data_IF_996486018172
#
_entry.id   IF_996486018172
#
_cell.length_a   1.000
_cell.length_b   1.000
_cell.length_c   1.000
_cell.angle_alpha   90.00
_cell.angle_beta   90.00
_cell.angle_gamma   90.00
#
_symmetry.space_group_name_H-M   'P 1'
#
loop_
_entity.id
_entity.type
_entity.pdbx_description
1 polymer ?
#
# COMPACT_ATOMS: atom_id res chain seq x y z
N UNK A 1 -32.95 9.21 8.29
CA UNK A 1 -31.89 8.88 8.44
C UNK A 1 -31.62 9.49 6.65
N UNK A 2 -30.81 10.69 6.81
CA UNK A 2 -30.48 10.92 5.29
C UNK A 2 -29.50 10.14 4.95
N UNK A 3 -29.52 9.57 3.53
CA UNK A 3 -28.82 8.51 2.88
C UNK A 3 -27.58 9.86 2.57
N UNK A 4 -26.65 10.05 3.68
CA UNK A 4 -25.21 10.88 2.86
C UNK A 4 -24.78 10.08 1.55
N UNK A 5 -24.78 11.40 1.02
CA UNK A 5 -24.43 10.98 -0.49
C UNK A 5 -22.71 10.08 -0.98
N UNK A 6 -22.83 9.50 -1.19
CA UNK A 6 -20.95 8.48 -1.15
C UNK A 6 -20.49 9.02 -2.07
N UNK A 7 -18.77 9.45 -1.83
CA UNK A 7 -18.52 10.07 -2.55
C UNK A 7 -17.50 9.51 -3.85
N UNK A 8 -17.67 9.37 -4.91
CA UNK A 8 -16.80 8.86 -6.14
C UNK A 8 -15.71 9.25 -5.65
N UNK A 9 -14.41 8.30 -5.38
CA UNK A 9 -13.26 9.24 -5.14
C UNK A 9 -12.13 9.28 -6.28
N UNK A 10 -12.64 8.20 -7.02
CA UNK A 10 -11.97 8.52 -8.53
C UNK A 10 -11.97 9.32 -9.02
N UNK A 11 -13.40 9.77 -9.44
CA UNK A 11 -14.19 11.43 -10.18
C UNK A 11 -13.52 12.17 -9.35
N UNK A 12 -12.98 12.92 -8.53
CA UNK A 12 -12.74 13.41 -7.01
C UNK A 12 -11.46 13.61 -7.93
N UNK A 13 -10.48 12.56 -7.87
CA UNK A 13 -9.10 12.16 -8.29
C UNK A 13 -8.77 13.18 -9.68
N UNK A 14 -9.62 12.53 -10.55
CA UNK A 14 -9.66 13.39 -12.17
C UNK A 14 -9.70 14.98 -12.21
N UNK A 15 -11.13 15.41 -11.13
CA UNK A 15 -11.48 16.32 -11.03
C UNK A 15 -10.31 17.46 -10.38
N UNK A 16 -9.94 17.06 -9.79
CA UNK A 16 -8.28 17.56 -9.02
C UNK A 16 -7.30 17.86 -9.56
N UNK A 17 -7.00 17.52 -11.02
CA UNK A 17 -5.85 17.71 -11.55
C UNK A 17 -5.35 19.03 -12.08
N UNK A 18 -6.48 20.05 -12.40
CA UNK A 18 -6.15 21.64 -13.03
C UNK A 18 -5.93 21.81 -11.55
N UNK A 19 -6.13 21.54 -10.68
CA UNK A 19 -5.95 22.21 -9.07
C UNK A 19 -4.50 22.27 -8.68
N UNK A 20 -4.04 20.76 -8.71
CA UNK A 20 -2.89 20.32 -8.51
C UNK A 20 -1.74 20.85 -9.36
N UNK A 21 -2.05 21.22 -11.08
CA UNK A 21 -1.35 21.91 -11.55
C UNK A 21 -0.84 23.29 -11.48
N UNK A 22 -1.95 23.56 -11.48
CA UNK A 22 -2.41 25.19 -11.25
C UNK A 22 -1.05 25.36 -9.87
N UNK A 23 -0.73 24.69 -8.35
CA UNK A 23 -0.73 25.07 -7.44
C UNK A 23 0.68 24.71 -7.37
N UNK A 24 1.16 23.58 -7.87
CA UNK A 24 2.64 23.18 -8.07
C UNK A 24 3.09 24.44 -9.06
N UNK A 25 2.29 24.88 -10.01
CA UNK A 25 2.56 26.12 -10.73
C UNK A 25 2.63 27.18 -9.52
N UNK A 26 1.90 27.77 -8.86
CA UNK A 26 2.32 28.64 -7.69
C UNK A 26 3.10 28.47 -6.94
N UNK A 27 3.43 27.30 -6.64
CA UNK A 27 4.49 27.43 -5.35
C UNK A 27 5.77 27.55 -5.85
N UNK A 28 6.03 26.68 -7.05
CA UNK A 28 7.35 26.64 -8.21
C UNK A 28 8.42 28.56 -8.54
N UNK A 29 6.64 29.30 -8.79
CA UNK A 29 6.43 30.45 -9.15
C UNK A 29 7.03 31.69 -8.34
N UNK A 30 6.94 30.97 -6.59
CA UNK A 30 6.85 31.50 -5.41
C UNK A 30 8.62 31.16 -4.72
N UNK A 31 8.98 30.07 -5.43
CA UNK A 31 10.46 29.41 -4.65
C UNK A 31 11.71 30.05 -5.32
N UNK A 32 12.20 29.85 -4.66
CA UNK A 32 13.83 30.00 -5.45
C UNK A 32 14.50 29.44 -6.51
N UNK A 33 15.12 29.74 -7.55
CA UNK A 33 15.44 29.12 -9.12
C UNK A 33 16.05 27.96 -7.88
N UNK A 34 17.07 27.85 -7.26
CA UNK A 34 17.32 26.23 -6.85
C UNK A 34 16.09 25.31 -6.25
N UNK A 35 15.34 26.16 -5.84
CA UNK A 35 13.87 24.72 -5.32
C UNK A 35 13.49 24.51 -6.29
N UNK A 36 13.37 25.60 -7.18
CA UNK A 36 12.31 25.41 -8.36
C UNK A 36 12.61 24.15 -9.17
N UNK A 37 14.04 24.05 -9.37
CA UNK A 37 14.85 23.02 -10.19
C UNK A 37 14.98 22.24 -9.26
N UNK A 38 15.13 21.53 -8.07
CA UNK A 38 14.78 20.46 -7.24
C UNK A 38 13.52 19.85 -7.61
N UNK A 39 12.21 21.00 -6.95
CA UNK A 39 10.90 20.08 -7.13
C UNK A 39 10.81 19.62 -8.90
N UNK A 40 11.47 20.19 -9.76
CA UNK A 40 11.31 19.45 -11.26
C UNK A 40 11.95 18.30 -11.67
N UNK A 41 13.03 18.08 -10.62
CA UNK A 41 14.36 16.74 -10.79
C UNK A 41 13.43 15.87 -10.09
N UNK A 42 12.93 16.54 -8.47
CA UNK A 42 11.88 14.94 -7.71
C UNK A 42 10.75 14.49 -8.83
N UNK A 43 9.72 16.04 -9.03
CA UNK A 43 8.45 15.54 -9.99
C UNK A 43 9.20 14.37 -10.77
N UNK A 44 9.87 14.60 -11.43
CA UNK A 44 10.47 14.03 -13.17
C UNK A 44 10.80 12.78 -12.58
N UNK A 45 11.88 12.70 -11.67
CA UNK A 45 11.98 11.39 -10.56
C UNK A 45 10.58 10.43 -10.79
N UNK A 46 9.68 10.81 -9.91
CA UNK A 46 8.73 10.19 -9.38
C UNK A 46 7.42 9.89 -10.36
N UNK A 47 7.63 10.63 -11.35
CA UNK A 47 6.74 10.61 -13.44
C UNK A 47 7.81 9.31 -13.73
N UNK A 48 8.64 9.53 -13.94
CA UNK A 48 9.26 7.94 -14.43
C UNK A 48 9.35 6.75 -13.71
N UNK A 49 9.80 6.87 -12.53
CA UNK A 49 9.57 5.53 -11.76
C UNK A 49 8.77 5.04 -10.29
N UNK A 50 7.42 5.69 -10.36
CA UNK A 50 6.48 5.52 -9.52
C UNK A 50 6.35 4.09 -9.87
N UNK A 51 5.77 3.11 -8.69
CA UNK A 51 4.89 2.20 -8.80
C UNK A 51 4.01 2.32 -7.90
N UNK A 52 3.10 0.87 -7.78
CA UNK A 52 2.20 1.08 -6.32
C UNK A 52 3.38 -0.23 -5.35
N UNK A 53 3.30 0.11 -3.93
CA UNK A 53 3.88 -1.20 -2.89
C UNK A 53 2.83 -1.62 -2.03
N UNK A 54 2.59 -3.07 -2.13
CA UNK A 54 1.86 -3.87 -0.54
C UNK A 54 2.82 -4.30 0.22
N UNK A 55 2.62 -3.78 1.43
CA UNK A 55 3.26 -4.71 2.41
C UNK A 55 2.91 -5.53 2.82
N UNK A 56 3.23 -6.98 2.81
CA UNK A 56 2.76 -8.32 3.45
C UNK A 56 3.64 -8.50 3.74
N UNK A 57 2.59 -9.51 5.10
CA UNK A 57 3.53 -11.00 5.51
C UNK A 57 3.89 -11.90 4.75
N UNK A 58 4.48 -12.54 5.01
CA UNK A 58 5.19 -13.83 4.33
C UNK A 58 3.95 -14.83 4.52
N UNK A 59 3.05 -15.37 4.87
CA UNK A 59 1.66 -16.20 4.79
C UNK A 59 0.84 -15.36 3.88
N UNK A 60 1.00 -13.59 4.07
CA UNK A 60 -0.13 -13.27 2.86
C UNK A 60 0.32 -12.53 1.45
N UNK A 61 1.86 -13.09 1.35
CA UNK A 61 2.27 -13.22 0.38
C UNK A 61 2.29 -14.66 -0.27
N UNK A 62 2.29 -15.14 0.30
CA UNK A 62 2.08 -16.57 -0.10
C UNK A 62 0.40 -17.07 -0.45
N UNK A 63 -0.02 -16.70 0.15
CA UNK A 63 -1.72 -16.78 -0.18
C UNK A 63 -1.73 -15.97 -1.58
N UNK A 64 -1.28 -14.60 -1.68
CA UNK A 64 -1.23 -13.83 -2.94
C UNK A 64 -0.83 -14.70 -4.10
N UNK A 65 0.38 -15.50 -4.17
CA UNK A 65 1.08 -15.69 -5.35
C UNK A 65 -0.06 -17.06 -5.38
N UNK A 66 -0.08 -17.57 -4.21
CA UNK A 66 -1.03 -19.38 -4.99
C UNK A 66 -2.72 -18.53 -5.24
N UNK A 67 -3.19 -17.81 -4.66
CA UNK A 67 -4.76 -17.26 -4.89
C UNK A 67 -4.59 -16.66 -6.12
N UNK A 68 -3.62 -16.30 -6.65
CA UNK A 68 -3.43 -15.61 -8.03
C UNK A 68 -3.84 -13.93 -8.01
N UNK A 69 -4.65 -13.51 -7.10
CA UNK A 69 -5.46 -12.22 -6.69
C UNK A 69 -5.27 -11.82 -5.57
N UNK A 70 -4.90 -10.26 -4.90
CA UNK A 70 -4.76 -9.54 -3.90
C UNK A 70 -6.05 -9.64 -3.64
N UNK A 71 -6.22 -9.89 -1.91
CA UNK A 71 -7.67 -9.88 -1.66
C UNK A 71 -7.44 -8.66 -0.30
N UNK A 72 -8.43 -7.39 -0.60
CA UNK A 72 -8.72 -6.60 0.39
C UNK A 72 -9.24 -7.15 1.73
N UNK A 73 -9.15 -6.63 2.86
CA UNK A 73 -9.28 -6.74 4.22
C UNK A 73 -11.07 -7.60 4.29
N UNK A 74 -12.28 -6.67 3.64
CA UNK A 74 -13.23 -7.17 3.47
C UNK A 74 -13.19 -8.66 2.79
N UNK A 75 -12.58 -8.89 1.67
CA UNK A 75 -13.09 -9.98 1.13
C UNK A 75 -12.16 -11.23 1.66
N UNK A 76 -11.24 -10.73 2.09
CA UNK A 76 -10.47 -11.71 3.04
C UNK A 76 -11.18 -12.15 4.66
N UNK A 77 -11.94 -11.37 4.60
CA UNK A 77 -12.96 -11.79 5.82
C UNK A 77 -14.11 -12.70 5.60
N UNK A 78 -14.36 -12.13 4.84
CA UNK A 78 -15.56 -12.47 4.22
C UNK A 78 -15.52 -14.11 3.92
N UNK A 79 -14.05 -14.50 2.65
CA UNK A 79 -14.18 -15.78 2.89
C UNK A 79 -13.70 -16.80 3.68
N UNK A 80 -12.97 -16.19 4.75
CA UNK A 80 -12.67 -17.00 6.19
C UNK A 80 -13.92 -17.25 6.82
N UNK A 81 -14.94 -16.24 7.12
CA UNK A 81 -16.32 -16.62 7.39
C UNK A 81 -16.99 -17.44 6.44
N UNK A 82 -16.81 -17.41 5.29
CA UNK A 82 -18.02 -18.52 4.26
C UNK A 82 -16.92 -19.86 4.61
N UNK A 83 -15.95 -20.04 4.39
CA UNK A 83 -15.03 -21.82 5.05
C UNK A 83 -15.93 -21.94 5.84
N UNK A 84 -15.71 -21.33 7.16
CA UNK A 84 -16.27 -21.94 8.10
C UNK A 84 -17.80 -22.15 8.19
N UNK A 85 -18.22 -21.23 7.23
CA UNK A 85 -19.78 -21.42 6.98
C UNK A 85 -20.14 -23.23 6.49
N UNK A 86 -19.50 -23.63 5.01
CA UNK A 86 -18.88 -24.65 5.00
C UNK A 86 -18.60 -25.75 5.66
N UNK A 87 -17.59 -25.41 6.69
CA UNK A 87 -16.80 -26.34 7.87
C UNK A 87 -18.38 -26.76 9.14
N UNK A 88 -18.97 -26.33 8.89
CA UNK A 88 -20.59 -25.91 9.76
C UNK A 88 -19.83 -25.48 11.62
N UNK A 89 -18.65 -24.55 10.96
CA UNK A 89 -17.93 -24.10 12.37
C UNK A 89 -19.11 -22.50 12.65
N UNK A 90 -19.45 -22.16 12.05
CA UNK A 90 -20.40 -20.88 11.85
C UNK A 90 -21.85 -21.19 11.29
N UNK A 91 -22.67 -20.26 11.88
CA UNK A 91 -24.35 -20.56 11.12
C UNK A 91 -24.19 -19.46 10.25
N UNK A 92 -25.00 -19.28 9.06
CA UNK A 92 -24.93 -18.29 8.06
C UNK A 92 -25.77 -16.82 9.18
N UNK A 93 -26.54 -17.33 9.87
CA UNK A 93 -27.27 -16.11 10.49
C UNK A 93 -26.16 -15.28 11.23
N UNK A 94 -24.77 -16.06 11.55
CA UNK A 94 -24.03 -15.09 12.47
C UNK A 94 -22.80 -14.69 11.93
N UNK A 95 -22.64 -15.11 10.80
CA UNK A 95 -21.82 -14.56 9.69
C UNK A 95 -21.23 -12.58 9.28
N UNK A 96 -22.46 -12.23 9.76
CA UNK A 96 -22.19 -10.88 9.38
C UNK A 96 -21.68 -10.27 10.54
N UNK A 97 -22.40 -10.45 12.00
CA UNK A 97 -21.62 -10.34 13.24
C UNK A 97 -19.94 -10.65 13.58
N UNK A 98 -19.62 -12.30 12.70
CA UNK A 98 -18.08 -12.50 12.85
C UNK A 98 -17.65 -12.04 12.02
N UNK A 99 -18.43 -11.03 10.87
CA UNK A 99 -17.01 -10.81 10.13
C UNK A 99 -17.03 -9.01 10.35
N UNK A 100 -17.74 -8.22 11.57
CA UNK A 100 -17.32 -7.06 12.03
C UNK A 100 -16.25 -7.42 12.92
N UNK A 101 -16.46 -8.56 13.99
CA UNK A 101 -15.71 -9.06 15.07
C UNK A 101 -14.33 -8.70 14.15
N UNK A 102 -14.17 -9.91 13.12
CA UNK A 102 -12.95 -10.05 12.36
C UNK A 102 -12.05 -8.76 11.86
N UNK A 103 -13.45 -8.15 11.78
CA UNK A 103 -12.62 -6.82 10.62
C UNK A 103 -12.45 -5.95 12.31
N UNK A 104 -12.65 -5.82 13.03
CA UNK A 104 -12.87 -4.86 14.48
C UNK A 104 -11.16 -5.66 14.93
N UNK A 105 -10.83 -6.64 15.04
CA UNK A 105 -9.71 -7.41 15.89
C UNK A 105 -8.75 -7.09 14.80
N UNK A 106 -8.56 -7.31 13.36
CA UNK A 106 -7.49 -6.73 12.58
C UNK A 106 -7.37 -5.54 12.36
N UNK A 107 -8.32 -4.33 12.20
CA UNK A 107 -8.22 -3.46 11.76
C UNK A 107 -7.27 -2.32 13.64
N UNK A 108 -7.82 -3.04 14.64
CA UNK A 108 -7.58 -2.83 15.95
C UNK A 108 -7.75 -1.21 15.91
N UNK A 109 -7.21 -0.15 16.20
CA UNK A 109 -7.72 1.07 16.54
C UNK A 109 -7.58 2.04 15.24
N UNK A 110 -7.42 1.10 14.34
CA UNK A 110 -8.28 2.08 12.75
C UNK A 110 -9.49 1.86 12.29
N UNK A 111 -10.37 0.83 13.14
CA UNK A 111 -11.28 0.23 12.40
C UNK A 111 -12.39 1.02 12.26
N UNK A 112 -12.91 2.19 13.71
CA UNK A 112 -13.92 3.16 13.53
C UNK A 112 -13.34 4.36 11.97
N UNK A 113 -12.18 4.19 11.83
CA UNK A 113 -12.17 5.37 10.67
C UNK A 113 -11.92 4.87 9.68
N UNK A 114 -11.53 3.72 9.57
CA UNK A 114 -11.31 2.90 7.99
C UNK A 114 -12.77 2.56 7.71
N UNK A 115 -13.56 2.19 8.71
CA UNK A 115 -15.13 1.77 8.44
C UNK A 115 -15.41 3.09 8.01
N UNK A 116 -15.16 4.06 8.66
CA UNK A 116 -16.16 5.07 8.45
C UNK A 116 -15.56 5.96 6.49
N UNK A 117 -14.74 5.59 6.55
CA UNK A 117 -13.71 6.18 5.00
C UNK A 117 -14.43 4.84 4.18
N UNK A 118 -14.35 3.65 4.16
CA UNK A 118 -14.61 2.85 3.42
C UNK A 118 -16.51 3.38 2.90
N UNK A 119 -16.94 3.35 3.69
CA UNK A 119 -18.89 3.09 3.91
C UNK A 119 -18.76 4.66 3.06
N UNK A 120 -17.91 5.46 3.31
CA UNK A 120 -18.63 6.50 2.85
C UNK A 120 -18.32 7.28 1.26
N UNK A 121 -17.57 6.35 0.64
CA UNK A 121 -16.84 6.14 -0.53
C UNK A 121 -17.74 5.01 -1.49
N UNK A 122 -17.87 5.07 -2.53
CA UNK A 122 -18.72 4.47 -4.16
C UNK A 122 -18.03 3.27 -4.03
N UNK A 123 -18.18 2.13 -3.43
CA UNK A 123 -18.15 0.70 -3.27
C UNK A 123 -16.56 0.45 -2.62
N UNK A 124 -16.17 1.44 -1.57
CA UNK A 124 -15.50 1.33 -0.75
C UNK A 124 -15.21 0.52 0.00
N UNK A 125 -15.84 -0.69 0.31
CA UNK A 125 -15.52 -1.64 0.81
C UNK A 125 -15.02 -2.87 -0.25
N UNK A 126 -14.67 -2.55 -1.52
CA UNK A 126 -14.10 -3.15 -2.70
C UNK A 126 -12.54 -2.60 -2.79
N UNK A 127 -12.34 -1.70 -2.44
CA UNK A 127 -11.07 -0.82 -2.27
C UNK A 127 -9.89 -1.79 -1.89
N UNK A 128 -8.61 -1.48 -3.06
CA UNK A 128 -7.33 -1.93 -2.73
C UNK A 128 -6.29 -0.97 -2.22
N UNK A 129 -5.52 -1.32 -1.04
CA UNK A 129 -4.94 -0.10 -0.25
C UNK A 129 -3.45 -0.60 -0.74
N UNK A 130 -2.46 0.57 -1.47
CA UNK A 130 -1.08 0.41 -1.86
C UNK A 130 -0.43 1.20 -1.22
N UNK A 131 0.87 1.87 -1.55
CA UNK A 131 1.84 3.37 -1.20
C UNK A 131 2.51 3.72 -2.68
N UNK A 132 2.63 4.35 -3.21
CA UNK A 132 3.61 5.46 -4.06
C UNK A 132 4.91 4.44 -3.55
N UNK A 133 5.04 4.14 -4.55
CA UNK A 133 7.09 3.75 -4.60
C UNK A 133 7.70 4.30 -5.44
N UNK A 134 8.99 4.46 -5.29
CA UNK A 134 9.65 4.70 -6.12
C UNK A 134 11.10 4.08 -5.84
N UNK A 135 11.13 3.52 -4.75
CA UNK A 135 12.52 2.39 -4.21
C UNK A 135 11.99 2.39 -2.55
N UNK A 136 12.92 1.96 -2.38
CA UNK A 136 12.98 1.21 -0.98
C UNK A 136 12.08 -0.03 -0.74
N UNK A 137 11.72 -0.46 0.54
CA UNK A 137 11.28 -1.70 1.20
C UNK A 137 9.46 -1.22 1.92
N UNK A 138 9.39 0.05 1.16
CA UNK A 138 8.03 0.51 1.59
C UNK A 138 7.55 0.82 3.10
N UNK A 139 6.38 0.51 3.20
CA UNK A 139 6.17 1.06 4.74
C UNK A 139 6.38 -0.48 5.67
N UNK A 140 6.75 -0.40 6.24
CA UNK A 140 7.80 -1.85 7.18
C UNK A 140 6.93 -2.01 8.47
N UNK A 141 6.47 -0.73 8.81
CA UNK A 141 5.38 -1.13 10.28
C UNK A 141 4.17 -2.05 9.64
N UNK A 142 3.53 -1.82 8.81
CA UNK A 142 2.23 -3.12 8.21
C UNK A 142 3.37 -4.62 7.69
N UNK A 143 4.39 -4.51 7.22
CA UNK A 143 5.48 -6.04 7.11
C UNK A 143 6.66 -5.33 6.33
N UNK A 144 7.10 -6.98 6.39
CA UNK A 144 8.70 -7.27 5.67
C UNK A 144 8.79 -7.19 4.37
N UNK A 145 7.67 -7.94 3.57
CA UNK A 145 8.41 -7.78 2.18
C UNK A 145 7.17 -6.97 1.07
N UNK A 146 7.96 -6.26 0.91
CA UNK A 146 7.03 -5.26 0.09
C UNK A 146 7.07 -5.61 -1.31
N UNK A 147 5.77 -5.96 -1.97
CA UNK A 147 5.32 -6.01 -3.11
C UNK A 147 5.54 -4.94 -4.00
N UNK A 148 5.91 -5.14 -5.10
CA UNK A 148 5.86 -4.01 -6.31
C UNK A 148 4.94 -4.51 -7.83
N UNK A 149 4.08 -3.57 -7.78
CA UNK A 149 3.31 -3.95 -9.04
C UNK A 149 4.09 -2.79 -9.85
N UNK A 150 4.27 -3.52 -11.17
CA UNK A 150 4.48 -2.83 -12.46
C UNK A 150 3.79 -1.42 -12.62
N UNK A 151 4.43 -0.90 -13.03
CA UNK A 151 3.98 0.48 -13.28
C UNK A 151 2.88 0.38 -14.72
N UNK A 152 3.02 -0.42 -15.49
CA UNK A 152 2.46 -0.96 -17.02
C UNK A 152 1.09 -1.06 -16.61
N UNK A 153 0.97 -2.10 -15.42
CA UNK A 153 -0.13 -2.54 -15.25
C UNK A 153 -1.35 -1.84 -13.88
N UNK A 154 -0.53 -1.24 -13.39
CA UNK A 154 -0.98 -0.01 -12.41
C UNK A 154 -1.62 1.10 -13.49
N UNK A 155 -0.50 1.52 -14.45
CA UNK A 155 -1.46 2.64 -15.67
C UNK A 155 -2.63 1.93 -16.37
N UNK A 156 -2.32 0.59 -16.37
CA UNK A 156 -3.96 -0.08 -17.16
C UNK A 156 -5.48 0.09 -16.14
N UNK A 157 -5.50 0.67 -14.60
CA UNK A 157 -6.16 0.38 -14.24
C UNK A 157 -7.64 1.36 -14.48
N UNK A 158 -8.48 1.40 -14.15
CA UNK A 158 -9.37 2.40 -14.69
C UNK A 158 -9.88 3.36 -13.42
N UNK A 159 -9.97 1.94 -12.35
CA UNK A 159 -10.31 3.27 -10.66
C UNK A 159 -8.92 3.02 -10.07
N UNK A 160 -8.26 4.53 -10.05
CA UNK A 160 -6.83 4.36 -9.77
C UNK A 160 -6.68 6.03 -9.11
N UNK A 161 -6.16 6.06 -7.45
CA UNK A 161 -6.27 7.22 -7.11
C UNK A 161 -5.18 7.62 -5.97
N UNK A 162 -4.49 8.35 -6.22
CA UNK A 162 -3.34 8.74 -5.05
C UNK A 162 -4.07 9.59 -3.90
N UNK A 163 -3.66 9.48 -2.41
CA UNK A 163 -4.13 10.54 -1.21
C UNK A 163 -3.10 10.77 -0.54
N UNK A 164 -2.86 11.76 -0.56
CA UNK A 164 -1.73 12.41 -0.02
C UNK A 164 -1.28 12.17 1.13
N UNK A 165 -1.65 11.31 2.29
CA UNK A 165 -1.71 10.87 3.26
C UNK A 165 -2.90 9.50 3.85
N UNK A 166 -2.40 8.66 4.39
CA UNK A 166 -3.49 7.90 5.05
C UNK A 166 -4.78 8.33 5.43
N UNK A 167 -5.95 7.24 4.45
CA UNK A 167 -7.14 8.08 4.31
C UNK A 167 -7.96 7.80 5.59
N UNK A 168 -7.37 6.54 7.15
CA UNK A 168 -8.03 6.33 7.69
C UNK A 168 -7.47 7.39 8.75
N UNK A 169 -6.73 8.03 8.84
CA UNK A 169 -5.70 9.00 9.94
C UNK A 169 -5.85 10.31 9.62
N UNK A 170 -6.23 10.64 8.23
CA UNK A 170 -6.18 12.08 7.89
C UNK A 170 -7.55 12.71 7.24
N UNK A 171 -8.16 12.34 7.10
CA UNK A 171 -9.53 12.66 6.43
C UNK A 171 -10.59 11.95 6.57
N UNK A 172 -10.80 11.47 8.37
CA UNK A 172 -11.72 11.05 9.13
C UNK A 172 -12.28 12.02 10.37
N UNK A 173 -12.97 12.79 10.26
CA UNK A 173 -13.50 13.83 11.70
C UNK A 173 -14.65 12.60 12.51
N UNK A 174 -14.86 13.54 13.24
CA UNK A 174 -16.39 12.66 14.03
C UNK A 174 -17.38 12.01 13.17
N UNK A 175 -17.31 10.55 12.64
CA UNK A 175 -17.46 9.96 11.76
C UNK A 175 -18.14 10.57 10.53
N UNK A 176 -17.35 11.19 9.64
CA UNK A 176 -17.27 11.24 8.39
C UNK A 176 -15.98 11.71 8.20
N UNK A 177 -16.24 11.48 6.87
CA UNK A 177 -14.99 11.72 5.96
C UNK A 177 -14.98 13.62 5.64
N UNK A 178 -13.97 13.97 6.04
CA UNK A 178 -13.51 15.91 5.68
C UNK A 178 -12.84 15.91 4.44
N UNK A 179 -14.13 16.27 3.65
CA UNK A 179 -14.38 15.85 2.34
C UNK A 179 -13.93 17.38 1.88
N UNK A 180 -13.63 18.53 2.32
CA UNK A 180 -12.95 19.71 2.00
C UNK A 180 -11.23 19.66 1.71
N UNK A 181 -10.78 18.78 2.58
CA UNK A 181 -9.53 18.09 3.28
C UNK A 181 -9.03 17.58 1.60
N UNK A 182 -10.07 16.46 1.46
CA UNK A 182 -9.60 15.55 0.64
C UNK A 182 -9.99 15.83 -0.86
N UNK A 183 -10.33 16.48 -1.25
CA UNK A 183 -10.65 17.27 -2.80
C UNK A 183 -9.33 18.16 -2.79
N UNK A 184 -8.53 18.23 -2.37
CA UNK A 184 -7.31 19.21 -2.11
C UNK A 184 -5.68 18.24 -2.49
N UNK A 185 -6.21 16.75 -1.95
CA UNK A 185 -5.17 15.98 -1.52
C UNK A 185 -5.01 14.68 -2.46
N UNK A 186 -6.07 14.43 -3.41
CA UNK A 186 -6.06 13.62 -4.31
C UNK A 186 -5.56 13.42 -5.34
N UNK A 187 -5.33 13.17 -5.99
CA UNK A 187 -4.94 13.05 -7.71
C UNK A 187 -5.22 11.73 -8.53
N UNK A 188 -5.10 11.53 -9.69
CA UNK A 188 -5.24 10.44 -10.29
C UNK A 188 -3.13 9.92 -11.01
N UNK A 189 -3.37 8.85 -11.12
CA UNK A 189 -1.95 8.58 -12.13
C UNK A 189 -1.56 9.65 -12.74
N UNK A 190 -2.29 10.65 -13.41
CA UNK A 190 -1.38 11.44 -14.38
C UNK A 190 -0.68 12.25 -13.40
N UNK A 191 -1.04 12.79 -12.47
CA UNK A 191 -1.02 14.04 -11.59
C UNK A 191 -0.08 13.15 -10.28
N UNK A 192 0.25 11.88 -10.12
CA UNK A 192 0.61 11.79 -8.65
C UNK A 192 2.03 12.57 -8.64
N UNK A 193 2.92 12.80 -9.70
CA UNK A 193 3.99 12.94 -9.20
C UNK A 193 3.90 14.67 -8.80
N UNK A 194 2.57 15.24 -9.50
CA UNK A 194 2.47 16.75 -8.71
C UNK A 194 2.32 16.82 -7.72
N UNK A 195 1.43 15.92 -6.80
CA UNK A 195 0.59 15.76 -5.26
C UNK A 195 1.55 15.64 -4.48
N UNK A 196 2.44 14.34 -5.32
CA UNK A 196 4.13 13.95 -4.43
C UNK A 196 5.21 15.49 -4.09
N UNK A 197 5.23 15.76 -4.98
CA UNK A 197 6.26 17.56 -5.06
C UNK A 197 5.86 18.30 -4.25
N UNK A 198 4.06 18.33 -4.51
CA UNK A 198 3.52 19.67 -3.25
C UNK A 198 3.59 18.66 -1.67
N UNK A 199 3.55 17.15 -1.75
CA UNK A 199 3.35 17.04 -0.07
C UNK A 199 4.89 17.29 0.69
N UNK A 200 5.78 17.21 -0.22
CA UNK A 200 7.13 17.21 0.01
C UNK A 200 7.95 18.52 -0.27
N UNK A 201 7.36 19.53 -0.44
CA UNK A 201 7.97 20.68 -1.16
C UNK A 201 8.85 21.60 -0.15
N UNK A 202 8.68 21.34 1.37
CA UNK A 202 9.38 21.59 2.40
C UNK A 202 10.53 20.92 2.86
N UNK A 203 10.32 19.55 2.44
CA UNK A 203 11.54 18.93 2.84
C UNK A 203 12.76 18.79 1.67
N UNK A 204 12.20 18.87 0.36
CA UNK A 204 13.14 18.68 -0.93
C UNK A 204 14.08 19.41 -0.76
N UNK A 205 14.54 20.26 -0.38
CA UNK A 205 15.88 21.22 -0.36
C UNK A 205 16.91 20.88 1.18
N UNK A 206 16.16 19.96 1.91
CA UNK A 206 17.13 19.39 2.89
C UNK A 206 17.66 18.07 2.45
N UNK A 207 17.44 17.40 1.40
CA UNK A 207 17.41 16.19 1.17
C UNK A 207 18.35 15.82 0.18
N UNK A 208 19.00 15.23 -0.14
CA UNK A 208 19.81 14.34 -1.35
C UNK A 208 18.87 13.58 -2.21
N UNK A 209 18.91 13.59 -3.45
CA UNK A 209 18.18 12.72 -4.19
C UNK A 209 18.02 11.38 -3.92
N UNK A 210 19.37 10.64 -3.61
CA UNK A 210 19.24 8.90 -3.32
C UNK A 210 18.46 9.08 -1.51
N UNK A 211 18.12 10.26 -0.84
CA UNK A 211 16.92 9.76 -0.03
C UNK A 211 15.38 9.86 -0.56
N UNK A 212 15.26 10.47 -1.29
CA UNK A 212 13.96 10.65 -2.13
C UNK A 212 13.09 9.89 -1.61
N UNK A 213 13.22 8.20 -1.80
CA UNK A 213 12.54 7.29 -2.21
C UNK A 213 11.71 7.21 -0.45
N UNK A 214 12.79 7.06 0.58
CA UNK A 214 12.48 6.69 1.77
C UNK A 214 11.48 7.92 2.40
N UNK A 215 11.40 9.30 1.81
CA UNK A 215 10.64 10.09 1.84
C UNK A 215 9.15 10.28 1.18
N UNK A 216 9.25 9.82 0.38
CA UNK A 216 7.86 9.39 -0.40
C UNK A 216 7.17 8.18 -0.19
N UNK A 217 7.70 7.25 0.91
CA UNK A 217 6.69 5.70 1.59
C UNK A 217 8.09 5.25 2.77
N UNK A 218 7.21 5.77 3.79
CA UNK A 218 8.29 5.56 5.25
C UNK A 218 6.71 5.35 6.00
N UNK A 219 7.17 4.60 7.42
CA UNK A 219 6.20 4.28 8.28
C UNK A 219 5.35 5.69 9.14
N UNK A 220 6.16 6.57 8.71
CA UNK A 220 6.25 7.57 9.47
C UNK A 220 4.67 8.57 8.38
N UNK A 221 5.29 8.43 6.66
CA UNK A 221 4.31 9.62 5.87
C UNK A 221 4.64 8.12 4.56
N UNK A 222 3.53 8.53 3.96
CA UNK A 222 3.19 8.08 2.51
C UNK A 222 2.19 8.39 1.61
N UNK A 223 2.41 8.12 0.52
CA UNK A 223 1.17 8.62 -0.17
C UNK A 223 0.57 7.07 -0.52
N UNK A 224 -0.95 7.16 -0.17
CA UNK A 224 -1.66 5.92 -0.28
C UNK A 224 -1.89 5.56 -1.72
N UNK A 225 -1.75 4.73 -2.23
CA UNK A 225 -2.38 4.42 -3.56
C UNK A 225 -3.79 3.68 -3.32
N UNK A 226 -4.65 4.06 -3.76
CA UNK A 226 -6.17 3.28 -3.64
C UNK A 226 -7.02 2.64 -5.21
N UNK A 227 -7.28 1.86 -5.30
CA UNK A 227 -8.17 0.95 -6.22
C UNK A 227 -9.09 0.58 -6.34
N UNK A 228 -9.59 0.36 -7.28
CA UNK A 228 -11.09 -0.46 -7.25
C UNK A 228 -10.76 -1.82 -8.39
N UNK A 229 -9.68 -1.75 -8.89
CA UNK A 229 -8.86 -3.03 -10.20
C UNK A 229 -8.96 -4.09 -9.28
N UNK A 230 -9.03 -4.96 -9.97
CA UNK A 230 -7.96 -6.32 -9.37
C UNK A 230 -6.51 -6.48 -9.46
N UNK A 231 -5.66 -6.42 -8.53
CA UNK A 231 -4.27 -6.55 -8.37
C UNK A 231 -3.83 -8.14 -8.40
N UNK A 232 -3.01 -9.13 -9.68
CA UNK A 232 -2.88 -10.23 -9.98
C UNK A 232 -1.53 -10.51 -9.46
N UNK A 233 -1.37 -11.70 -9.23
CA UNK A 233 0.20 -11.88 -9.11
C UNK A 233 0.82 -11.66 -10.17
N UNK A 234 0.42 -11.73 -11.41
CA UNK A 234 1.18 -11.54 -12.59
C UNK A 234 1.61 -9.73 -12.65
N UNK A 235 0.90 -9.38 -11.96
CA UNK A 235 1.22 -7.49 -11.86
C UNK A 235 2.14 -7.64 -11.48
N UNK A 236 2.92 -8.09 -10.23
CA UNK A 236 4.20 -8.42 -9.50
C UNK A 236 5.05 -8.33 -10.35
N UNK A 237 6.04 -6.54 -9.58
CA UNK A 237 7.35 -6.48 -10.89
C UNK A 237 8.93 -7.73 -9.56
N UNK A 238 8.28 -7.45 -8.61
CA UNK A 238 9.29 -7.66 -7.77
C UNK A 238 8.94 -8.07 -6.03
N UNK A 239 9.73 -8.26 -5.24
CA UNK A 239 9.23 -8.30 -4.04
C UNK A 239 10.65 -7.92 -3.28
N UNK A 240 10.32 -6.80 -2.59
CA UNK A 240 11.78 -6.35 -1.95
C UNK A 240 11.64 -6.44 -0.46
N UNK A 241 12.78 -6.85 0.55
CA UNK A 241 13.17 -7.55 1.61
C UNK A 241 14.43 -6.28 2.14
N UNK A 242 14.05 -6.00 3.50
CA UNK A 242 15.20 -5.22 4.10
C UNK A 242 16.31 -6.28 4.26
N UNK A 243 17.69 -5.94 3.96
CA UNK A 243 18.69 -6.48 4.11
C UNK A 243 18.93 -6.83 5.45
N UNK A 244 18.68 -6.30 6.34
CA UNK A 244 19.25 -6.66 8.04
C UNK A 244 18.95 -7.87 8.39
N UNK A 245 16.93 -7.40 7.76
CA UNK A 245 15.92 -8.47 7.79
C UNK A 245 16.24 -9.91 7.33
N UNK A 246 16.53 -9.84 6.46
CA UNK A 246 16.69 -11.10 5.38
C UNK A 246 17.89 -12.04 6.15
N UNK A 247 19.19 -11.40 6.28
CA UNK A 247 20.14 -11.66 6.82
C UNK A 247 20.08 -12.38 8.24
N UNK A 248 19.00 -11.26 9.39
CA UNK A 248 18.77 -12.25 10.42
C UNK A 248 18.18 -13.26 10.32
N UNK A 249 17.27 -13.51 9.46
CA UNK A 249 16.20 -14.40 9.31
C UNK A 249 16.74 -15.73 8.30
N UNK A 250 18.06 -15.27 7.70
CA UNK A 250 18.32 -16.57 6.98
C UNK A 250 19.57 -16.92 7.50
N UNK A 251 20.92 -16.12 7.68
CA UNK A 251 22.12 -16.13 8.22
C UNK A 251 21.55 -17.20 9.72
N UNK A 252 20.48 -17.12 10.65
CA UNK A 252 20.27 -17.38 11.78
C UNK A 252 19.61 -18.50 11.48
N UNK A 253 18.94 -18.84 10.92
CA UNK A 253 18.08 -20.15 10.52
C UNK A 253 18.99 -21.41 9.91
N UNK A 254 19.88 -20.63 8.40
CA UNK A 254 21.03 -21.69 8.07
C UNK A 254 21.99 -22.15 8.93
N UNK A 255 22.56 -20.68 9.63
CA UNK A 255 23.65 -21.13 10.87
C UNK A 255 23.19 -22.19 11.73
N UNK A 256 21.63 -22.29 12.79
CA UNK A 256 21.23 -23.19 13.16
C UNK A 256 20.89 -24.61 12.76
N UNK A 257 20.57 -24.37 11.79
CA UNK A 257 20.74 -26.04 10.54
C UNK A 257 22.01 -26.74 10.93
N UNK A 258 22.98 -25.96 10.60
CA UNK A 258 24.67 -26.82 10.35
C UNK A 258 24.88 -26.89 12.03
N UNK A 259 24.69 -26.06 12.92
CA UNK A 259 24.84 -26.46 14.42
C UNK A 259 24.25 -27.02 15.17
N UNK A 260 23.05 -26.97 15.26
CA UNK A 260 21.93 -27.49 16.20
C UNK A 260 20.66 -28.02 15.42
N UNK A 261 20.04 -28.66 16.47
CA UNK A 261 18.18 -28.84 15.63
C UNK A 261 17.49 -27.77 15.75
N UNK A 262 17.16 -27.14 14.49
CA UNK A 262 16.11 -26.39 14.92
C UNK A 262 14.55 -27.23 15.44
N UNK A 263 13.61 -26.18 15.99
CA UNK A 263 12.87 -26.23 16.93
C UNK A 263 11.42 -26.39 15.51
N UNK A 264 10.39 -27.18 16.27
CA UNK A 264 9.62 -27.24 15.04
C UNK A 264 8.94 -25.92 14.51
N UNK A 265 8.89 -24.66 14.83
CA UNK A 265 8.40 -23.51 14.48
C UNK A 265 9.96 -23.14 13.70
N UNK A 266 11.24 -23.34 13.88
CA UNK A 266 12.11 -22.55 13.07
C UNK A 266 12.08 -23.41 11.58
N UNK A 267 11.91 -24.97 12.21
CA UNK A 267 11.69 -25.55 10.82
C UNK A 267 10.64 -25.10 9.79
N UNK A 268 9.03 -25.32 10.59
CA UNK A 268 7.67 -24.47 9.70
C UNK A 268 8.52 -23.15 8.98
N UNK A 269 8.76 -22.22 9.67
CA UNK A 269 9.47 -20.96 9.28
C UNK A 269 9.94 -21.16 8.25
N UNK A 270 11.49 -22.08 8.19
CA UNK A 270 11.86 -22.68 6.88
C UNK A 270 11.62 -23.25 5.75
N UNK A 271 10.03 -23.84 5.75
CA UNK A 271 9.81 -24.61 4.97
C UNK A 271 8.78 -23.36 4.41
N UNK A 272 8.49 -22.41 5.26
CA UNK A 272 7.39 -21.52 4.34
C UNK A 272 8.23 -20.64 4.00
N UNK A 273 9.56 -19.94 4.09
CA UNK A 273 10.31 -19.20 3.10
C UNK A 273 10.85 -19.97 1.89
N UNK A 274 11.36 -21.32 1.75
CA UNK A 274 11.73 -21.83 0.90
C UNK A 274 10.22 -22.27 0.00
N UNK A 275 8.95 -22.10 0.87
CA UNK A 275 7.92 -22.65 -0.19
C UNK A 275 7.80 -21.60 -1.47
N UNK A 276 7.68 -19.82 -0.66
CA UNK A 276 7.33 -18.77 -0.87
C UNK A 276 8.80 -18.55 -1.71
N UNK A 277 9.99 -18.59 -1.83
CA UNK A 277 11.13 -18.65 -2.71
C UNK A 277 11.36 -19.32 -3.97
N UNK A 278 10.64 -20.59 -3.99
CA UNK A 278 9.64 -21.45 -5.05
C UNK A 278 8.93 -21.13 -6.02
N UNK A 279 7.58 -20.00 -5.27
CA UNK A 279 6.76 -19.48 -6.18
C UNK A 279 6.92 -18.32 -6.58
N UNK A 280 8.23 -17.62 -6.28
CA UNK A 280 8.59 -16.23 -6.86
C UNK A 280 9.31 -17.07 -7.96
N UNK A 281 10.46 -17.55 -7.58
CA UNK A 281 11.16 -18.02 -9.41
C UNK A 281 10.30 -18.91 -9.94
N UNK A 282 8.97 -19.72 -9.48
CA UNK A 282 8.12 -20.27 -10.72
C UNK A 282 7.40 -19.40 -11.61
N UNK A 283 7.24 -17.88 -11.10
CA UNK A 283 6.44 -16.61 -11.48
C UNK A 283 7.59 -16.18 -12.13
N UNK A 284 9.21 -16.16 -12.10
CA UNK A 284 9.84 -15.29 -12.20
C UNK A 284 9.82 -13.86 -11.95
N UNK A 285 9.35 -13.99 -10.65
CA UNK A 285 9.48 -12.51 -9.54
C UNK A 285 10.73 -12.36 -8.94
N UNK A 286 11.23 -11.59 -9.25
CA UNK A 286 12.27 -11.39 -8.71
C UNK A 286 12.26 -11.34 -6.63
N UNK A 287 13.54 -11.82 -6.07
CA UNK A 287 13.34 -10.77 -4.65
C UNK A 287 15.04 -9.84 -4.51
N UNK A 288 14.46 -8.65 -4.29
CA UNK A 288 15.00 -7.90 -4.55
C UNK A 288 15.59 -7.75 -2.83
N UNK A 289 16.94 -7.56 -2.28
CA UNK A 289 17.69 -7.73 -1.26
C UNK A 289 17.94 -5.69 -1.18
N UNK A 290 17.52 -5.32 -0.46
CA UNK A 290 17.73 -3.65 0.05
C UNK A 290 18.31 -3.27 0.55
N UNK A 291 19.25 -2.52 0.76
CA UNK A 291 20.03 -1.67 1.83
C UNK A 291 19.62 -0.20 1.88
N UNK A 292 19.10 -0.17 3.19
CA UNK A 292 18.45 1.02 3.57
C UNK A 292 19.32 1.88 4.28
N UNK A 293 21.08 1.29 4.91
CA UNK A 293 21.91 2.37 5.71
C UNK A 293 22.98 2.62 5.00
#
# INVERSE_FOLDING_TARGET
>A
MERRRKIDLFSLADANSDYLKKEYKRVKSNSTQNKSGLLDNFRKKIQEEWNLSINMKDWALMDFLVSGEYKNIYTLKEDQADQLVDMGELKISEKKDSLEEALRKHLKKYYESRIVFDTSIVDGEKIKYAALNIGGTGINCYARYCVIIRKEDAEGYNSLAFIKNDSAIHYVGNQSILVDRLVHDVSNKECVSLLAALKHESEIEELSADRWAAVICCDTSYIEGVTGDDILNTHIRSVRIDKNYYNGIFKDLLLKLFYSELSEEEQYRLALLKRLFAELEKRSIELEIIDEN
#
